data_IF_999566145062
#
_entry.id   IF_999566145062
#
_cell.length_a   1.000
_cell.length_b   1.000
_cell.length_c   1.000
_cell.angle_alpha   90.00
_cell.angle_beta   90.00
_cell.angle_gamma   90.00
#
_symmetry.space_group_name_H-M   'P 1'
#
loop_
_entity.id
_entity.type
_entity.pdbx_description
1 polymer ?
#
# COMPACT_ATOMS: atom_id res chain seq x y z
N UNK A 1 28.64 9.34 -9.99
CA UNK A 1 28.21 9.22 -9.11
C UNK A 1 27.10 8.59 -8.16
N UNK A 2 26.23 7.68 -9.02
CA UNK A 2 25.44 6.43 -8.26
C UNK A 2 26.25 5.60 -8.09
N UNK A 3 27.48 4.93 -8.76
CA UNK A 3 27.71 3.59 -8.01
C UNK A 3 28.75 4.20 -6.79
N UNK A 4 29.08 5.13 -6.41
CA UNK A 4 29.59 5.13 -5.09
C UNK A 4 28.70 5.52 -3.96
N UNK A 5 27.52 5.66 -4.68
CA UNK A 5 26.42 5.88 -3.20
C UNK A 5 25.94 4.03 -3.23
N UNK A 6 25.40 3.37 -3.99
CA UNK A 6 25.62 2.09 -3.92
C UNK A 6 26.51 1.18 -2.94
N UNK A 7 27.85 1.86 -3.43
CA UNK A 7 28.71 0.91 -2.75
C UNK A 7 28.95 1.26 -1.16
N UNK A 8 28.62 2.60 -1.11
CA UNK A 8 27.88 2.81 0.55
C UNK A 8 26.87 2.53 1.00
N UNK A 9 25.98 2.24 0.40
CA UNK A 9 24.93 1.57 1.03
C UNK A 9 25.24 -0.10 0.99
N UNK A 10 26.08 -0.60 0.32
CA UNK A 10 26.18 -2.34 0.39
C UNK A 10 27.23 -2.38 1.57
N UNK A 11 28.24 -1.38 1.92
CA UNK A 11 29.01 -1.43 3.11
C UNK A 11 28.62 -1.22 4.41
N UNK A 12 27.20 -0.08 4.67
CA UNK A 12 26.25 0.32 5.48
C UNK A 12 25.63 -1.35 6.10
N UNK A 13 24.82 -2.05 4.92
CA UNK A 13 24.45 -3.07 5.21
C UNK A 13 25.29 -4.49 5.78
N UNK A 14 26.52 -4.50 5.09
CA UNK A 14 27.93 -5.26 5.68
C UNK A 14 28.01 -5.19 7.04
N UNK A 15 28.27 -3.80 6.88
CA UNK A 15 28.28 -3.96 8.86
C UNK A 15 27.30 -3.83 9.31
N UNK A 16 26.20 -3.71 9.39
CA UNK A 16 24.90 -3.92 10.17
C UNK A 16 25.00 -5.54 10.10
N UNK A 17 25.46 -6.65 9.41
CA UNK A 17 25.46 -7.75 9.64
C UNK A 17 26.58 -8.38 10.24
N UNK A 18 27.54 -7.64 9.85
CA UNK A 18 28.59 -8.21 10.99
C UNK A 18 28.35 -7.76 11.95
N UNK A 19 27.75 -6.86 12.44
CA UNK A 19 27.45 -6.68 14.02
C UNK A 19 26.50 -7.64 14.55
N UNK A 20 25.70 -8.41 14.01
CA UNK A 20 24.96 -9.01 14.38
C UNK A 20 25.94 -10.31 15.06
N UNK A 21 26.98 -10.91 14.25
CA UNK A 21 27.24 -12.23 14.69
C UNK A 21 28.41 -12.05 16.33
N UNK A 22 28.31 -10.71 16.83
CA UNK A 22 29.51 -10.21 17.62
C UNK A 22 28.80 -10.28 19.02
N UNK A 23 27.80 -11.06 19.59
CA UNK A 23 26.77 -10.43 20.10
C UNK A 23 26.13 -11.74 20.75
N UNK A 24 27.51 -12.74 21.41
CA UNK A 24 26.89 -13.75 22.21
C UNK A 24 26.93 -13.41 23.58
N UNK A 25 26.15 -12.25 23.75
CA UNK A 25 25.55 -12.23 25.16
C UNK A 25 24.22 -12.59 25.31
N UNK A 26 23.90 -13.82 26.41
CA UNK A 26 22.61 -14.48 26.65
C UNK A 26 21.65 -13.38 26.63
N UNK A 27 20.45 -13.83 25.28
CA UNK A 27 19.36 -13.51 25.23
C UNK A 27 18.50 -13.47 26.38
N UNK A 28 17.63 -12.46 26.97
CA UNK A 28 16.87 -12.70 28.22
C UNK A 28 16.18 -14.32 28.12
N UNK A 29 15.44 -14.41 29.08
CA UNK A 29 14.19 -15.52 28.72
C UNK A 29 13.11 -15.19 27.60
N UNK A 30 12.70 -15.93 26.93
CA UNK A 30 11.65 -15.79 25.83
C UNK A 30 10.28 -14.94 26.43
N UNK A 31 9.89 -13.97 25.92
CA UNK A 31 8.83 -13.39 26.41
C UNK A 31 7.60 -14.09 25.44
N UNK A 32 6.22 -13.42 26.21
CA UNK A 32 5.20 -14.11 25.84
C UNK A 32 5.42 -16.08 25.29
N UNK A 33 5.90 -16.51 26.05
CA UNK A 33 6.20 -17.88 26.13
C UNK A 33 4.47 -18.79 25.75
N UNK A 34 3.78 -18.30 26.07
CA UNK A 34 2.04 -19.28 25.77
C UNK A 34 1.35 -18.07 24.79
N UNK A 35 2.00 -17.68 24.02
CA UNK A 35 1.71 -16.64 22.91
C UNK A 35 1.60 -17.51 21.76
N UNK A 36 2.82 -18.41 21.45
CA UNK A 36 2.38 -18.88 19.69
C UNK A 36 1.35 -20.43 20.45
N UNK A 37 0.99 -20.56 21.58
CA UNK A 37 0.23 -22.10 21.34
C UNK A 37 -0.95 -20.93 21.29
N UNK A 38 -1.66 -19.93 21.47
CA UNK A 38 -3.14 -19.37 21.20
C UNK A 38 -3.26 -19.38 19.51
N UNK A 39 -4.45 -19.92 19.16
CA UNK A 39 -5.26 -20.25 18.00
C UNK A 39 -5.55 -18.62 17.21
N UNK A 40 -5.89 -17.74 18.06
CA UNK A 40 -6.52 -16.21 17.71
C UNK A 40 -5.63 -15.47 18.63
N UNK A 41 -5.41 -14.22 17.71
CA UNK A 41 -4.21 -13.47 17.89
C UNK A 41 -5.43 -11.84 17.40
N UNK A 42 -5.40 -10.78 18.62
CA UNK A 42 -6.62 -9.68 17.76
C UNK A 42 -5.25 -8.46 17.99
N UNK A 43 -5.54 -7.40 17.53
CA UNK A 43 -4.79 -6.34 17.81
C UNK A 43 -5.37 -5.23 17.34
N UNK A 44 -4.39 -4.21 16.63
CA UNK A 44 -4.30 -2.73 15.93
C UNK A 44 -2.90 -2.53 15.23
N UNK A 45 -3.46 -1.81 13.96
CA UNK A 45 -2.70 -1.41 12.70
C UNK A 45 -2.41 -0.39 12.52
N UNK A 46 -1.59 0.43 12.15
CA UNK A 46 -1.40 1.27 11.79
C UNK A 46 -0.25 1.39 10.36
N UNK A 47 -0.83 2.23 9.81
CA UNK A 47 -0.24 2.20 8.21
C UNK A 47 0.49 3.21 7.85
N UNK A 48 1.48 3.59 7.14
CA UNK A 48 1.78 4.92 6.57
C UNK A 48 2.89 4.43 5.11
N UNK A 49 2.62 5.06 3.87
CA UNK A 49 2.90 4.56 2.87
C UNK A 49 2.39 5.48 1.43
N UNK A 50 3.06 4.74 0.43
CA UNK A 50 2.74 6.03 -1.02
C UNK A 50 1.45 5.00 -1.82
N UNK A 51 0.33 5.88 -2.28
CA UNK A 51 -0.61 5.28 -2.95
C UNK A 51 0.01 6.01 -4.60
N UNK A 52 -0.49 5.10 -5.67
CA UNK A 52 -0.35 5.63 -7.04
C UNK A 52 -0.81 4.44 -8.38
N UNK A 53 -1.40 5.05 -9.23
CA UNK A 53 -1.33 4.37 -10.26
C UNK A 53 -0.56 4.14 -11.26
N UNK A 54 -0.48 2.75 -11.93
CA UNK A 54 0.18 2.39 -13.23
C UNK A 54 -1.08 2.77 -14.58
N UNK A 55 -0.56 3.68 -15.15
CA UNK A 55 -1.57 4.47 -16.33
C UNK A 55 -0.65 3.88 -17.88
N UNK A 56 -1.73 2.89 -18.42
CA UNK A 56 -1.31 3.14 -20.27
C UNK A 56 -2.10 3.82 -20.71
N UNK A 57 -1.26 4.87 -21.44
CA UNK A 57 -2.21 5.76 -22.17
C UNK A 57 -2.00 5.55 -23.89
N UNK A 58 -3.28 5.42 -24.28
CA UNK A 58 -3.37 5.16 -25.68
C UNK A 58 -2.70 6.44 -26.69
N UNK A 59 -1.67 5.63 -27.80
CA UNK A 59 -0.60 6.27 -28.25
C UNK A 59 -1.49 7.48 -29.64
N UNK A 60 -2.44 7.46 -29.36
CA UNK A 60 -2.91 8.72 -29.97
C UNK A 60 -3.61 9.76 -29.35
N UNK A 61 -2.82 10.28 -28.72
CA UNK A 61 -3.52 11.56 -28.00
C UNK A 61 -3.67 12.81 -28.99
N UNK A 62 -3.70 12.70 -29.71
CA UNK A 62 -3.69 14.06 -30.77
C UNK A 62 -5.39 13.92 -31.58
N UNK A 63 -6.20 13.30 -30.74
CA UNK A 63 -7.91 13.34 -31.13
C UNK A 63 -8.36 13.51 -30.16
N UNK A 64 -7.95 14.15 -28.82
CA UNK A 64 -8.65 14.49 -27.75
C UNK A 64 -9.63 15.47 -27.91
N UNK A 65 -10.89 15.91 -27.99
CA UNK A 65 -11.66 16.84 -27.82
C UNK A 65 -11.34 17.82 -26.59
N UNK A 66 -11.12 18.89 -26.55
CA UNK A 66 -10.41 19.82 -25.62
C UNK A 66 -9.62 20.34 -24.81
N UNK A 67 -8.94 19.78 -25.41
CA UNK A 67 -6.83 20.15 -25.35
C UNK A 67 -5.93 19.85 -26.37
N UNK A 68 -5.90 21.00 -27.50
CA UNK A 68 -5.11 21.43 -28.49
C UNK A 68 -4.00 20.63 -28.32
N UNK A 69 -3.50 19.20 -28.35
CA UNK A 69 -2.64 18.50 -27.93
C UNK A 69 -2.15 18.05 -26.47
N UNK A 70 -2.70 17.09 -25.63
CA UNK A 70 -2.56 16.19 -24.35
C UNK A 70 -0.97 15.82 -24.80
N UNK A 71 -0.21 16.20 -24.20
CA UNK A 71 1.14 15.83 -24.16
C UNK A 71 1.67 14.17 -23.70
N UNK A 72 1.28 14.94 -22.13
CA UNK A 72 2.00 14.01 -21.40
C UNK A 72 0.65 13.44 -20.07
N UNK A 73 0.50 12.48 -19.91
CA UNK A 73 -0.40 12.09 -18.54
C UNK A 73 0.46 11.47 -17.35
N UNK A 74 0.92 12.10 -16.11
CA UNK A 74 1.41 11.53 -15.40
C UNK A 74 0.79 11.52 -13.73
N UNK A 75 0.94 10.02 -13.33
CA UNK A 75 0.11 9.91 -11.98
C UNK A 75 1.49 10.47 -11.28
N UNK A 76 1.25 11.39 -10.10
CA UNK A 76 1.64 11.48 -8.89
C UNK A 76 1.50 10.67 -7.76
N UNK A 77 2.13 10.27 -7.66
CA UNK A 77 2.49 9.10 -6.21
C UNK A 77 1.81 10.20 -4.73
N UNK A 78 1.04 9.66 -4.08
CA UNK A 78 0.52 10.48 -2.78
C UNK A 78 0.62 9.91 -2.06
N UNK A 79 0.80 10.33 -0.70
CA UNK A 79 0.85 9.82 0.64
C UNK A 79 -0.52 9.21 0.69
N UNK A 80 -0.18 8.06 1.13
CA UNK A 80 -1.34 7.21 2.26
C UNK A 80 -1.27 7.06 3.41
N UNK A 81 -1.94 6.89 4.34
CA UNK A 81 -1.99 6.57 6.00
C UNK A 81 -3.42 5.46 6.46
N UNK A 82 -3.42 4.64 7.10
CA UNK A 82 -4.42 3.53 7.59
C UNK A 82 -4.71 3.52 8.50
N UNK A 83 -5.14 2.40 9.36
CA UNK A 83 -5.16 2.67 10.30
C UNK A 83 -6.53 0.98 11.00
N UNK A 84 -6.38 -0.24 11.09
CA UNK A 84 -7.01 -1.17 11.29
C UNK A 84 -7.18 -2.09 12.31
N UNK A 85 -8.32 -3.21 11.96
CA UNK A 85 -7.88 -4.05 13.14
C UNK A 85 -6.98 -4.63 12.81
N UNK A 86 -5.89 -6.25 13.65
CA UNK A 86 -5.62 -6.98 13.06
C UNK A 86 -6.50 -8.33 13.82
N UNK A 87 -6.88 -9.13 12.99
CA UNK A 87 -6.99 -10.78 13.43
C UNK A 87 -6.38 -11.82 12.60
N UNK A 88 -5.28 -12.47 13.53
CA UNK A 88 -4.53 -13.48 12.79
C UNK A 88 -4.88 -14.74 13.16
N UNK A 89 -5.52 -15.68 12.87
CA UNK A 89 -5.86 -17.34 13.46
C UNK A 89 -4.49 -18.17 12.73
N UNK A 90 -4.19 -18.92 13.76
CA UNK A 90 -2.92 -19.99 13.68
C UNK A 90 -3.21 -21.28 12.68
N UNK A 91 -2.72 -21.40 11.84
CA UNK A 91 -3.34 -22.38 10.85
C UNK A 91 -1.97 -23.68 10.95
N UNK A 92 -0.65 -23.50 11.85
CA UNK A 92 -0.08 -24.44 11.92
C UNK A 92 1.20 -23.93 12.84
N UNK A 93 1.92 -24.61 12.90
CA UNK A 93 3.48 -23.83 13.40
C UNK A 93 4.41 -23.22 12.45
N UNK A 94 3.64 -22.76 11.23
CA UNK A 94 4.80 -21.87 10.67
C UNK A 94 3.58 -20.97 9.39
N UNK A 95 2.16 -21.34 9.74
CA UNK A 95 1.69 -20.96 8.99
C UNK A 95 0.36 -19.87 9.91
N UNK A 96 0.24 -18.87 9.67
CA UNK A 96 -1.03 -17.61 10.07
C UNK A 96 -1.99 -17.29 9.16
N UNK A 97 -3.19 -17.24 9.07
CA UNK A 97 -4.02 -16.65 7.97
C UNK A 97 -4.30 -15.37 8.85
N UNK A 98 -4.22 -14.23 8.43
CA UNK A 98 -4.30 -12.65 8.41
C UNK A 98 -5.12 -11.79 8.04
N UNK A 99 -6.25 -11.43 8.87
CA UNK A 99 -7.35 -10.45 8.23
C UNK A 99 -7.31 -8.99 9.06
N UNK A 100 -7.04 -8.24 8.18
CA UNK A 100 -6.92 -6.40 8.71
C UNK A 100 -8.04 -5.93 7.96
N UNK A 101 -8.97 -5.99 8.48
CA UNK A 101 -10.08 -4.75 8.17
C UNK A 101 -9.46 -3.14 8.50
N UNK A 102 -9.47 -2.44 7.42
CA UNK A 102 -9.04 -1.33 8.15
C UNK A 102 -9.56 0.12 6.95
N UNK A 103 -9.20 1.33 7.96
CA UNK A 103 -9.43 2.26 6.67
C UNK A 103 -8.28 2.88 6.50
N UNK A 104 -8.14 3.56 5.06
CA UNK A 104 -6.83 3.92 4.29
C UNK A 104 -7.58 5.26 3.94
N UNK A 105 -6.77 6.38 4.03
CA UNK A 105 -7.01 7.56 3.44
C UNK A 105 -5.61 8.09 2.72
N UNK A 106 -5.34 7.52 1.12
CA UNK A 106 -4.73 7.48 0.02
C UNK A 106 -4.54 9.06 -0.50
N UNK A 107 -3.80 9.93 -0.84
CA UNK A 107 -3.94 10.94 -1.75
C UNK A 107 -3.61 10.76 -2.96
N UNK A 108 -4.24 10.87 -4.11
CA UNK A 108 -3.65 10.33 -5.22
C UNK A 108 -3.78 11.64 -6.36
N UNK A 109 -3.36 12.13 -7.20
CA UNK A 109 -2.87 12.90 -8.30
C UNK A 109 -2.86 12.62 -9.86
N UNK A 110 -3.41 12.87 -10.76
CA UNK A 110 -3.04 12.74 -11.96
C UNK A 110 -3.15 14.03 -12.59
N UNK A 111 -1.82 14.17 -12.85
CA UNK A 111 -1.20 15.98 -13.77
C UNK A 111 -1.65 15.34 -15.51
N UNK A 112 -2.26 16.15 -15.96
CA UNK A 112 -2.42 15.92 -17.18
C UNK A 112 -1.85 17.17 -17.88
N UNK A 113 -0.79 17.36 -19.09
CA UNK A 113 -0.04 18.20 -19.42
C UNK A 113 -0.47 18.95 -20.82
N UNK A 114 -1.27 19.57 -21.22
CA UNK A 114 -1.63 20.07 -22.42
C UNK A 114 -0.24 21.06 -23.35
N UNK A 115 -0.94 21.79 -24.61
CA UNK A 115 0.27 22.36 -24.51
C UNK A 115 0.72 23.75 -24.06
N UNK A 116 0.01 24.01 -22.75
CA UNK A 116 0.06 25.03 -21.97
C UNK A 116 2.00 24.38 -20.65
N UNK A 117 2.73 25.25 -20.23
CA UNK A 117 3.64 24.60 -19.49
C UNK A 117 3.13 24.18 -17.64
N UNK A 118 1.80 24.72 -18.00
CA UNK A 118 0.79 24.26 -16.22
C UNK A 118 0.45 23.40 -16.44
N UNK A 119 0.32 22.45 -16.01
CA UNK A 119 -0.60 21.37 -15.47
C UNK A 119 -2.01 21.25 -15.00
N UNK A 120 -2.97 20.73 -15.73
CA UNK A 120 -4.12 20.36 -15.27
C UNK A 120 -4.26 19.34 -14.15
N UNK A 121 -4.18 19.56 -13.03
CA UNK A 121 -4.52 18.68 -12.00
C UNK A 121 -5.87 18.05 -11.70
N UNK A 122 -6.30 16.82 -11.91
CA UNK A 122 -7.09 16.13 -11.64
C UNK A 122 -6.94 15.16 -10.52
N UNK A 123 -7.95 15.06 -9.50
CA UNK A 123 -7.63 14.37 -8.24
C UNK A 123 -8.83 13.04 -8.50
N UNK A 124 -8.08 12.13 -8.27
CA UNK A 124 -8.79 10.70 -8.11
C UNK A 124 -9.79 10.08 -7.54
N UNK A 125 -11.06 10.47 -7.45
CA UNK A 125 -12.56 10.40 -6.55
C UNK A 125 -12.87 11.41 -5.24
N UNK A 126 -12.67 12.68 -5.75
CA UNK A 126 -12.90 13.64 -4.36
C UNK A 126 -12.39 14.90 -4.35
N UNK A 127 -11.45 14.85 -5.63
CA UNK A 127 -11.00 16.03 -5.10
C UNK A 127 -9.71 16.62 -4.20
N UNK A 128 -10.44 17.95 -3.27
CA UNK A 128 -9.36 18.39 -2.43
C UNK A 128 -10.30 17.59 -0.85
N UNK A 129 -10.95 16.93 -1.04
CA UNK A 129 -11.57 16.34 0.33
C UNK A 129 -11.15 14.72 0.52
N UNK A 130 -10.18 14.00 -0.04
CA UNK A 130 -10.11 13.01 0.19
C UNK A 130 -10.41 11.92 -0.08
N UNK A 131 -9.33 10.54 -0.59
CA UNK A 131 -10.17 9.28 -0.87
C UNK A 131 -10.16 8.81 0.81
N UNK A 132 -11.21 8.23 0.84
CA UNK A 132 -11.75 7.00 1.73
C UNK A 132 -12.03 5.60 1.46
N UNK A 133 -10.85 4.49 1.54
CA UNK A 133 -10.96 3.43 1.53
C UNK A 133 -11.18 2.76 2.65
N UNK A 134 -12.31 1.21 2.59
CA UNK A 134 -12.37 0.01 3.68
C UNK A 134 -11.56 -0.63 2.74
N UNK A 135 -10.20 -1.07 3.99
CA UNK A 135 -9.70 -2.41 2.83
C UNK A 135 -9.79 -3.63 3.76
N UNK A 136 -9.87 -4.52 3.04
CA UNK A 136 -10.37 -6.22 3.63
C UNK A 136 -9.35 -6.98 3.22
N UNK A 137 -8.06 -6.86 3.68
CA UNK A 137 -6.84 -7.55 3.07
C UNK A 137 -7.16 -9.36 3.91
N UNK A 138 -6.91 -9.95 3.21
CA UNK A 138 -6.79 -11.39 3.67
C UNK A 138 -5.38 -12.19 3.01
N UNK A 139 -4.42 -11.98 4.45
CA UNK A 139 -3.12 -12.51 4.09
C UNK A 139 -2.74 -14.08 4.06
N UNK A 140 -2.07 -14.83 3.70
CA UNK A 140 -1.09 -16.27 4.44
C UNK A 140 -0.07 -15.30 4.82
N UNK A 141 0.37 -15.64 6.45
CA UNK A 141 1.69 -15.58 6.77
C UNK A 141 2.67 -16.45 6.99
N UNK A 142 3.57 -16.50 6.49
CA UNK A 142 4.40 -17.60 7.01
C UNK A 142 5.60 -16.83 7.89
N UNK A 143 5.75 -17.79 8.80
CA UNK A 143 6.59 -17.41 9.76
C UNK A 143 8.17 -18.49 10.01
N UNK A 144 9.20 -17.50 10.54
CA UNK A 144 9.77 -18.46 11.08
C UNK A 144 10.20 -19.24 12.37
N UNK A 145 11.10 -19.42 12.54
CA UNK A 145 11.66 -19.98 14.06
C UNK A 145 11.67 -18.21 14.79
N UNK A 146 11.59 -18.55 16.63
CA UNK A 146 11.68 -17.58 16.68
C UNK A 146 13.54 -17.20 17.17
N UNK A 147 13.61 -16.23 16.48
CA UNK A 147 15.45 -16.11 16.11
C UNK A 147 15.70 -15.02 17.78
N UNK A 148 16.84 -15.09 18.40
CA UNK A 148 17.19 -14.27 19.12
C UNK A 148 16.58 -14.58 20.75
N UNK A 149 15.30 -15.83 20.56
CA UNK A 149 14.53 -16.07 21.76
C UNK A 149 13.05 -14.61 21.48
N UNK A 150 13.07 -13.66 21.33
CA UNK A 150 12.38 -12.63 20.94
C UNK A 150 12.19 -12.02 19.85
N UNK A 151 12.90 -12.15 18.68
CA UNK A 151 12.62 -12.08 17.13
C UNK A 151 12.43 -13.15 16.33
N UNK A 152 11.10 -12.65 15.36
CA UNK A 152 10.67 -13.49 14.55
C UNK A 152 10.64 -12.57 12.91
N UNK A 153 10.84 -13.39 12.43
CA UNK A 153 11.26 -13.05 10.65
C UNK A 153 9.73 -13.50 9.68
N UNK A 154 8.96 -13.05 9.29
CA UNK A 154 8.02 -13.55 8.31
C UNK A 154 7.53 -12.90 7.02
N UNK A 155 7.14 -13.53 6.35
CA UNK A 155 6.61 -12.60 4.75
C UNK A 155 5.31 -13.48 5.13
N UNK A 156 4.05 -12.34 4.59
CA UNK A 156 3.27 -12.33 3.98
C UNK A 156 2.50 -12.26 2.39
N UNK A 157 1.42 -13.07 2.11
CA UNK A 157 1.13 -12.93 0.85
C UNK A 157 -0.11 -13.20 0.43
N UNK A 158 -0.94 -12.42 -0.38
CA UNK A 158 -2.32 -12.33 0.06
C UNK A 158 -3.18 -11.30 -0.94
N UNK A 159 -4.91 -11.36 -1.18
CA UNK A 159 -5.41 -10.29 -1.66
C UNK A 159 -6.38 -9.58 -0.41
N UNK A 160 -6.42 -8.24 -1.31
CA UNK A 160 -6.66 -7.22 -0.36
C UNK A 160 -7.82 -6.57 -1.48
N UNK A 161 -9.04 -6.83 -1.00
CA UNK A 161 -10.39 -5.94 -1.72
C UNK A 161 -10.41 -4.54 -0.86
N UNK A 162 -10.75 -3.56 -1.42
CA UNK A 162 -10.50 -1.93 -1.18
C UNK A 162 -12.02 -1.95 -1.65
N UNK A 163 -12.70 -0.80 -0.89
CA UNK A 163 -14.04 -0.64 -1.16
C UNK A 163 -14.13 1.28 -1.23
N UNK A 164 -14.18 2.26 -2.23
CA UNK A 164 -14.55 3.62 -1.87
C UNK A 164 -15.30 3.97 -1.31
N UNK A 165 -15.69 4.53 -0.33
CA UNK A 165 -16.56 4.99 0.52
C UNK A 165 -17.05 6.04 0.20
N UNK A 166 -16.60 6.68 -0.35
CA UNK A 166 -17.07 8.22 -0.77
C UNK A 166 -17.10 8.36 -2.30
N UNK A 167 -17.05 7.41 -3.16
CA UNK A 167 -17.23 7.26 -4.26
C UNK A 167 -18.38 7.96 -4.71
N UNK A 168 -19.74 7.81 -4.18
CA UNK A 168 -20.95 8.39 -4.11
C UNK A 168 -20.84 10.01 -4.64
N UNK A 169 -20.34 10.42 -3.40
CA UNK A 169 -20.32 11.87 -3.32
C UNK A 169 -19.41 12.67 -4.49
N UNK A 170 -18.08 11.56 -4.61
CA UNK A 170 -17.75 11.88 -6.07
C UNK A 170 -17.97 12.05 -7.04
N UNK A 171 -19.29 11.18 -7.28
CA UNK A 171 -19.93 10.79 -8.64
C UNK A 171 -20.87 12.09 -8.79
N UNK A 172 -21.54 12.26 -7.43
CA UNK A 172 -21.96 13.99 -7.94
C UNK A 172 -21.24 14.93 -8.28
N UNK A 173 -20.35 15.18 -7.26
CA UNK A 173 -19.33 16.38 -8.08
C UNK A 173 -18.92 16.10 -9.04
N UNK A 174 -18.63 14.82 -9.85
CA UNK A 174 -18.27 14.73 -11.11
C UNK A 174 -19.15 15.49 -12.13
N UNK A 175 -20.75 15.02 -12.08
CA UNK A 175 -21.56 15.42 -12.79
C UNK A 175 -21.97 17.13 -12.68
N UNK A 176 -21.89 17.72 -11.81
CA UNK A 176 -21.75 19.27 -11.46
C UNK A 176 -20.57 19.86 -12.11
N UNK A 177 -19.37 19.53 -11.80
CA UNK A 177 -18.01 19.87 -12.09
C UNK A 177 -17.60 18.94 -13.29
N UNK A 178 -17.72 19.58 -14.54
CA UNK A 178 -17.43 18.39 -15.72
C UNK A 178 -15.82 18.16 -15.87
N UNK A 179 -15.04 19.12 -15.29
CA UNK A 179 -13.62 19.21 -15.64
C UNK A 179 -12.69 18.79 -14.79
N UNK A 180 -12.80 18.77 -13.72
CA UNK A 180 -11.71 18.28 -12.36
C UNK A 180 -11.51 17.02 -12.19
N UNK A 181 -12.16 15.86 -12.07
CA UNK A 181 -12.32 14.50 -10.94
C UNK A 181 -12.45 13.61 -12.24
N UNK A 182 -11.57 12.73 -12.08
CA UNK A 182 -11.49 11.32 -13.14
C UNK A 182 -11.65 10.52 -11.94
N UNK A 183 -13.03 10.18 -12.37
CA UNK A 183 -13.96 8.60 -11.86
C UNK A 183 -13.16 7.41 -12.15
N UNK A 184 -12.69 7.04 -11.13
CA UNK A 184 -12.19 5.50 -10.55
C UNK A 184 -12.94 4.75 -9.83
N UNK A 185 -13.35 3.05 -10.35
CA UNK A 185 -14.20 2.39 -9.44
C UNK A 185 -14.15 2.37 -8.27
N UNK A 186 -15.53 1.97 -7.02
CA UNK A 186 -16.08 1.85 -6.64
C UNK A 186 -14.81 0.86 -5.38
N UNK A 187 -15.19 -0.35 -6.33
CA UNK A 187 -14.03 -1.90 -6.28
C UNK A 187 -12.79 -1.61 -6.62
N UNK A 188 -11.77 -2.24 -5.84
CA UNK A 188 -10.73 -2.56 -6.02
C UNK A 188 -10.49 -3.95 -5.73
N UNK A 189 -9.57 -4.59 -6.37
CA UNK A 189 -9.00 -6.00 -5.86
C UNK A 189 -7.36 -6.29 -5.94
N UNK A 190 -6.64 -6.35 -5.25
CA UNK A 190 -5.12 -6.13 -5.48
C UNK A 190 -4.66 -7.28 -4.72
N UNK A 191 -3.71 -8.07 -4.86
CA UNK A 191 -2.35 -8.82 -5.09
C UNK A 191 -1.38 -8.01 -3.83
N UNK A 192 -1.29 -8.69 -2.42
CA UNK A 192 -0.47 -8.27 -1.95
C UNK A 192 0.86 -9.03 -1.31
N UNK A 193 1.63 -8.42 -1.59
CA UNK A 193 3.22 -9.34 -0.64
C UNK A 193 4.02 -8.53 0.08
N UNK A 194 4.71 -8.85 1.33
CA UNK A 194 5.23 -8.38 2.34
C UNK A 194 6.40 -9.07 3.16
N UNK A 195 7.18 -8.33 3.49
CA UNK A 195 7.94 -9.08 4.96
C UNK A 195 7.90 -8.00 6.13
N UNK A 196 8.20 -8.76 6.82
CA UNK A 196 7.84 -7.86 8.07
C UNK A 196 8.97 -8.96 9.68
N UNK A 197 8.71 -8.29 10.79
CA UNK A 197 9.75 -8.85 12.00
C UNK A 197 8.20 -8.72 13.30
N UNK A 198 8.49 -9.44 13.90
CA UNK A 198 7.26 -9.81 14.79
C UNK A 198 8.90 -9.61 16.17
N UNK A 199 8.61 -8.55 17.24
CA UNK A 199 9.26 -8.70 18.26
C UNK A 199 8.17 -8.66 19.33
N UNK A 200 8.74 -10.01 20.23
CA UNK A 200 8.25 -10.32 21.35
C UNK A 200 8.70 -9.61 22.70
N UNK A 201 7.61 -8.32 23.18
CA UNK A 201 7.84 -7.43 23.75
C UNK A 201 7.74 -8.31 25.12
N UNK A 202 7.51 -7.46 26.54
CA UNK A 202 7.20 -8.10 27.79
C UNK A 202 5.86 -8.34 27.75
N UNK A 203 5.00 -7.36 27.07
CA UNK A 203 3.42 -7.24 27.21
C UNK A 203 2.75 -7.28 26.16
N UNK A 204 2.90 -7.46 25.00
CA UNK A 204 2.88 -7.18 23.85
C UNK A 204 3.61 -7.83 22.89
N UNK A 205 3.23 -8.12 21.69
CA UNK A 205 4.22 -8.18 20.23
C UNK A 205 3.86 -7.42 19.16
N UNK A 206 4.98 -6.75 19.23
CA UNK A 206 5.21 -5.45 18.11
C UNK A 206 5.71 -5.85 16.93
N UNK A 207 4.43 -6.04 15.64
CA UNK A 207 5.01 -6.28 14.54
C UNK A 207 5.63 -5.18 13.44
N UNK A 208 6.42 -4.95 12.66
CA UNK A 208 6.84 -4.11 11.79
C UNK A 208 6.71 -4.53 10.56
N UNK A 209 6.05 -4.28 9.13
CA UNK A 209 5.40 -5.01 7.97
C UNK A 209 5.99 -3.70 7.30
N UNK A 210 6.68 -4.45 5.88
CA UNK A 210 6.44 -3.84 4.66
C UNK A 210 6.19 -4.60 3.88
N UNK A 211 4.82 -3.71 3.44
CA UNK A 211 4.15 -4.34 1.81
C UNK A 211 3.90 -3.74 0.75
N UNK A 212 3.73 -4.33 -0.26
CA UNK A 212 3.88 -3.93 -1.43
C UNK A 212 2.47 -4.56 -2.26
N UNK A 213 1.43 -3.69 -2.77
CA UNK A 213 0.03 -3.78 -3.23
C UNK A 213 0.04 -3.29 -4.68
N UNK A 214 -0.21 -4.30 -5.77
CA UNK A 214 -0.31 -4.38 -7.00
C UNK A 214 -2.18 -4.39 -7.11
N UNK A 215 -2.56 -3.69 -8.25
CA UNK A 215 -4.26 -3.79 -8.60
C UNK A 215 -3.91 -4.59 -9.41
N UNK A 216 -5.37 -5.65 -9.76
CA UNK A 216 -5.53 -6.52 -10.68
C UNK A 216 -6.65 -6.00 -12.01
N UNK A 217 -7.46 -5.36 -11.29
CA UNK A 217 -8.48 -4.54 -11.97
C UNK A 217 -8.36 -3.40 -12.56
N UNK A 218 -9.13 -3.07 -13.82
CA UNK A 218 -9.01 -1.88 -14.33
C UNK A 218 -9.92 -0.73 -13.54
N UNK A 219 -9.47 0.26 -13.60
CA UNK A 219 -9.78 0.95 -12.47
C UNK A 219 -10.81 2.30 -13.37
N UNK A 220 -10.62 2.19 -14.73
CA UNK A 220 -10.62 3.56 -15.58
C UNK A 220 -12.18 3.15 -15.57
N UNK A 221 -13.02 4.15 -15.21
CA UNK A 221 -14.60 4.67 -15.38
C UNK A 221 -14.57 5.39 -16.76
N UNK A 222 -15.27 4.94 -18.02
CA UNK A 222 -15.36 5.46 -18.75
C UNK A 222 -16.37 7.01 -19.29
N UNK A 223 -16.18 7.97 -18.08
CA UNK A 223 -17.12 8.78 -17.60
C UNK A 223 -16.49 9.96 -17.74
N UNK A 224 -16.12 11.38 -18.38
CA UNK A 224 -15.06 12.24 -18.33
C UNK A 224 -14.12 12.69 -19.55
N UNK A 225 -13.63 13.84 -19.46
CA UNK A 225 -13.12 14.72 -20.80
C UNK A 225 -11.95 14.11 -21.67
N UNK A 226 -11.05 13.33 -20.12
CA UNK A 226 -9.49 13.24 -20.83
C UNK A 226 -9.70 11.61 -20.55
N UNK A 227 -10.40 10.86 -20.65
CA UNK A 227 -10.58 9.45 -20.89
C UNK A 227 -10.07 8.50 -21.89
N UNK A 228 -10.60 9.32 -23.01
CA UNK A 228 -9.72 8.98 -24.61
C UNK A 228 -8.06 8.58 -24.39
N UNK A 229 -7.75 9.04 -23.04
CA UNK A 229 -6.01 9.46 -23.61
C UNK A 229 -5.68 8.26 -22.69
N UNK A 230 -6.05 7.50 -21.96
CA UNK A 230 -6.51 6.65 -20.77
C UNK A 230 -6.49 5.21 -21.14
N UNK A 231 -5.65 3.84 -21.35
CA UNK A 231 -6.35 2.50 -21.78
C UNK A 231 -6.74 2.11 -20.47
N UNK A 232 -5.87 2.36 -19.43
CA UNK A 232 -5.97 1.32 -18.29
C UNK A 232 -5.00 1.71 -16.74
N UNK A 233 -5.88 1.99 -15.96
CA UNK A 233 -5.66 2.45 -14.45
C UNK A 233 -5.90 1.32 -13.66
N UNK A 234 -4.46 0.78 -13.31
CA UNK A 234 -4.48 -0.18 -12.20
C UNK A 234 -3.57 0.59 -11.02
N UNK A 235 -4.33 0.15 -9.56
CA UNK A 235 -3.53 0.59 -8.75
C UNK A 235 -2.38 0.29 -7.99
N UNK A 236 -1.65 1.03 -7.24
CA UNK A 236 -0.31 0.05 -7.14
C UNK A 236 -0.08 0.81 -5.62
N UNK A 237 0.43 0.02 -4.19
CA UNK A 237 0.63 1.00 -3.18
C UNK A 237 1.75 0.03 -2.58
N UNK A 238 2.87 1.24 -1.90
CA UNK A 238 3.99 0.67 -1.05
C UNK A 238 3.34 1.39 0.33
N UNK A 239 3.62 -0.02 1.33
CA UNK A 239 2.76 0.47 2.74
C UNK A 239 3.92 0.34 3.67
N UNK A 240 3.91 1.24 4.72
CA UNK A 240 5.00 0.53 5.89
C UNK A 240 3.98 0.15 7.40
N UNK A 241 3.86 -0.74 7.97
CA UNK A 241 2.73 -1.04 8.89
C UNK A 241 3.77 -1.23 10.30
N UNK A 242 3.18 -0.78 11.72
CA UNK A 242 2.87 -1.04 12.85
C UNK A 242 2.11 -1.53 13.35
N UNK A 243 1.95 -3.32 13.64
CA UNK A 243 0.83 -4.16 14.43
C UNK A 243 1.48 -4.17 15.67
N UNK A 244 0.20 -3.74 16.64
CA UNK A 244 0.68 -4.30 17.97
C UNK A 244 -0.71 -5.33 18.27
N UNK A 245 -0.10 -6.20 19.35
CA UNK A 245 -0.85 -7.41 19.55
C UNK A 245 -0.58 -7.99 20.69
#
# INVERSE_FOLDING_TARGET
>A
MNRFKSLIILLLLLSVAAGASAQKHGFGAPNLTGYDSKIYHFGFSLGAGTYNYIISTNPDLSTLDGCDSLRVVNPHAGKSFGFGIVSDVRLGKYFDLRFIPSFSFPDCQIQYFCNTDVPNISYANGGANGIVFLDLPLLLKFKSTRMMNNVRAYVVAGAQYSFNLVYSKAKDIANQSAHEVLLVNAHDIMAQVGVGFDFYCTYFKLSTEFKFSLGMMNQLQQEGKYIGAINSLRSKGFQFSITFE
#
